data_IF_188865981002
#
_entry.id   IF_188865981002
#
_cell.length_a   1.000
_cell.length_b   1.000
_cell.length_c   1.000
_cell.angle_alpha   90.00
_cell.angle_beta   90.00
_cell.angle_gamma   90.00
#
_symmetry.space_group_name_H-M   'P 1'
#
loop_
_entity.id
_entity.type
_entity.pdbx_description
1 polymer ?
#
# COMPACT_ATOMS: atom_id res chain seq x y z
N UNK A 1 -11.19 -0.62 18.80
CA UNK A 1 -11.99 -2.65 19.24
C UNK A 1 -11.04 -3.10 18.44
N UNK A 2 -9.53 -4.09 19.50
CA UNK A 2 -9.05 -5.13 19.17
C UNK A 2 -10.09 -6.22 18.73
N UNK A 3 -10.66 -6.46 17.69
CA UNK A 3 -11.61 -7.42 17.57
C UNK A 3 -10.60 -9.07 17.74
N UNK A 4 -11.30 -9.68 18.98
CA UNK A 4 -10.90 -11.20 19.49
C UNK A 4 -10.36 -11.86 18.29
N UNK A 5 -8.62 -12.20 18.15
CA UNK A 5 -7.90 -13.07 16.99
C UNK A 5 -8.41 -14.47 17.01
N UNK A 6 -9.10 -14.81 15.75
CA UNK A 6 -9.70 -16.38 16.08
C UNK A 6 -8.75 -17.15 15.92
N UNK A 7 -8.77 -18.52 16.30
CA UNK A 7 -7.46 -19.75 16.03
C UNK A 7 -7.30 -19.84 14.68
N UNK A 8 -8.34 -19.68 13.59
CA UNK A 8 -8.04 -20.02 12.51
C UNK A 8 -7.34 -18.83 11.99
N UNK A 9 -8.10 -17.31 12.26
CA UNK A 9 -7.11 -16.52 11.31
C UNK A 9 -5.45 -16.34 12.11
N UNK A 10 -4.93 -16.74 13.37
CA UNK A 10 -3.21 -16.71 13.63
C UNK A 10 -2.85 -17.77 12.81
N UNK A 11 -3.55 -19.50 12.91
CA UNK A 11 -3.41 -20.77 12.18
C UNK A 11 -2.87 -20.42 10.21
N UNK A 12 -3.67 -19.37 9.88
CA UNK A 12 -3.63 -18.53 8.52
C UNK A 12 -2.26 -17.62 8.44
N UNK A 13 -2.45 -16.90 9.68
CA UNK A 13 -1.08 -16.14 9.53
C UNK A 13 -0.09 -16.88 9.47
N UNK A 14 0.50 -17.97 10.93
CA UNK A 14 1.53 -18.84 10.78
C UNK A 14 2.01 -19.24 9.94
N UNK A 15 0.86 -20.23 9.04
CA UNK A 15 1.38 -20.76 7.75
C UNK A 15 1.77 -19.69 6.63
N UNK A 16 1.22 -18.48 6.65
CA UNK A 16 1.63 -17.61 5.55
C UNK A 16 2.82 -17.06 5.72
N UNK A 17 3.55 -17.30 7.17
CA UNK A 17 4.73 -16.42 7.52
C UNK A 17 5.90 -17.59 7.75
N UNK A 18 5.93 -18.48 7.37
CA UNK A 18 6.72 -19.80 6.92
C UNK A 18 7.19 -20.34 8.39
N UNK A 19 6.21 -20.43 9.07
CA UNK A 19 5.90 -21.26 10.16
C UNK A 19 5.30 -22.78 9.95
N UNK A 20 5.77 -23.66 10.86
CA UNK A 20 5.45 -25.22 10.31
C UNK A 20 4.23 -25.49 11.46
N UNK A 21 2.93 -26.12 10.85
CA UNK A 21 2.32 -26.84 12.28
C UNK A 21 2.74 -28.49 12.54
N UNK A 22 3.45 -28.79 14.04
CA UNK A 22 3.50 -30.19 13.70
C UNK A 22 2.39 -30.98 13.50
N UNK A 23 2.58 -32.13 13.47
CA UNK A 23 1.23 -32.67 13.69
C UNK A 23 1.09 -33.45 15.05
N UNK A 24 1.50 -33.17 15.94
CA UNK A 24 1.20 -33.48 17.64
C UNK A 24 0.33 -32.06 17.74
N UNK A 25 -0.88 -32.46 18.53
CA UNK A 25 -1.34 -31.87 19.49
C UNK A 25 -0.60 -31.75 20.88
N UNK A 26 -0.06 -30.52 21.77
CA UNK A 26 -0.18 -30.47 23.38
C UNK A 26 -0.96 -29.94 23.75
N UNK A 27 -1.82 -30.69 24.70
CA UNK A 27 -3.17 -30.43 26.10
C UNK A 27 -3.99 -29.84 24.98
N UNK A 28 -4.68 -29.83 23.84
CA UNK A 28 -5.51 -28.93 23.18
C UNK A 28 -5.12 -27.87 22.57
N UNK A 29 -3.42 -27.85 22.36
CA UNK A 29 -2.95 -26.40 21.53
C UNK A 29 -2.25 -26.99 20.41
N UNK A 30 -2.46 -26.34 18.84
CA UNK A 30 -1.43 -26.80 18.38
C UNK A 30 -0.04 -26.04 18.55
N UNK A 31 1.13 -26.97 18.03
CA UNK A 31 2.25 -26.73 17.73
C UNK A 31 2.98 -26.40 16.80
N UNK A 32 3.16 -24.69 16.31
CA UNK A 32 4.16 -24.14 15.33
C UNK A 32 5.42 -24.13 15.59
N UNK A 33 5.76 -24.40 14.49
CA UNK A 33 7.78 -24.12 14.97
C UNK A 33 8.35 -23.21 14.26
N UNK A 34 9.35 -22.40 14.08
CA UNK A 34 9.47 -21.58 12.71
C UNK A 34 11.13 -21.69 13.05
N UNK A 35 11.88 -21.82 12.35
CA UNK A 35 13.15 -21.76 12.10
C UNK A 35 14.36 -20.88 13.00
N UNK A 36 15.56 -21.70 13.67
CA UNK A 36 16.06 -20.90 14.75
C UNK A 36 14.98 -20.82 16.13
N UNK A 37 14.70 -22.32 16.19
CA UNK A 37 13.84 -22.81 17.50
C UNK A 37 12.53 -22.03 18.23
N UNK A 38 12.30 -21.22 17.49
CA UNK A 38 10.67 -20.46 18.11
C UNK A 38 9.77 -21.81 17.98
N UNK A 39 8.82 -21.85 19.59
CA UNK A 39 7.32 -22.36 19.01
C UNK A 39 6.96 -21.97 19.65
N UNK A 40 5.42 -21.88 18.82
CA UNK A 40 4.39 -21.13 19.69
C UNK A 40 2.94 -22.52 19.68
N UNK A 41 2.32 -21.71 20.40
CA UNK A 41 1.26 -22.86 21.00
C UNK A 41 -0.57 -22.13 20.95
N UNK A 42 -0.85 -22.48 19.81
CA UNK A 42 -2.11 -21.67 19.52
C UNK A 42 -3.35 -23.00 19.98
N UNK A 43 -4.23 -21.96 21.16
CA UNK A 43 -5.37 -22.78 21.76
C UNK A 43 -5.82 -23.01 20.38
N UNK A 44 -6.51 -24.32 20.66
CA UNK A 44 -7.65 -24.95 19.25
C UNK A 44 -8.97 -23.98 19.66
N UNK A 45 -9.69 -24.06 20.77
CA UNK A 45 -10.86 -23.73 21.36
C UNK A 45 -10.21 -22.21 21.84
N UNK A 46 -11.15 -20.98 21.93
CA UNK A 46 -11.39 -19.85 22.26
C UNK A 46 -12.48 -19.69 23.90
N UNK A 47 -12.82 -21.17 24.71
CA UNK A 47 -13.34 -20.97 25.65
C UNK A 47 -12.21 -21.54 26.95
N UNK A 48 -11.19 -21.92 26.47
CA UNK A 48 -10.04 -21.66 27.22
C UNK A 48 -10.18 -20.84 28.08
N UNK A 49 -9.93 -20.78 29.59
CA UNK A 49 -9.93 -19.37 30.42
C UNK A 49 -8.81 -19.07 30.49
N UNK A 50 -7.63 -19.60 30.06
CA UNK A 50 -6.29 -18.98 29.27
C UNK A 50 -6.23 -18.14 28.13
N UNK A 51 -7.10 -18.48 27.02
CA UNK A 51 -6.80 -18.02 25.38
C UNK A 51 -6.30 -16.81 25.60
N UNK A 52 -7.08 -15.61 26.31
CA UNK A 52 -6.38 -14.26 25.89
C UNK A 52 -4.81 -14.05 26.43
N UNK A 53 -4.42 -14.83 27.36
CA UNK A 53 -2.79 -14.95 27.67
C UNK A 53 -2.37 -15.11 26.93
N UNK A 54 -2.76 -16.61 26.34
CA UNK A 54 -1.86 -17.58 25.15
C UNK A 54 -1.81 -16.80 23.68
N UNK A 55 -2.74 -15.87 23.31
CA UNK A 55 -2.75 -14.91 22.46
C UNK A 55 -1.79 -13.58 22.30
N UNK A 56 -1.93 -13.13 23.53
CA UNK A 56 -0.77 -12.13 24.16
C UNK A 56 0.46 -12.73 24.10
N UNK A 57 0.76 -13.77 24.64
CA UNK A 57 2.10 -14.58 24.66
C UNK A 57 2.65 -14.58 22.94
N UNK A 58 1.90 -15.63 22.53
CA UNK A 58 2.09 -15.83 20.84
C UNK A 58 1.96 -14.43 20.21
N UNK A 59 1.64 -13.14 20.02
CA UNK A 59 1.60 -12.17 19.51
C UNK A 59 2.77 -11.56 19.67
N UNK A 60 3.29 -11.57 21.22
CA UNK A 60 4.88 -11.29 21.70
C UNK A 60 5.68 -11.67 21.27
N UNK A 61 5.41 -13.47 20.98
CA UNK A 61 6.79 -14.01 19.97
C UNK A 61 7.11 -13.47 19.26
N UNK A 62 6.05 -13.42 18.00
CA UNK A 62 6.01 -12.80 16.72
C UNK A 62 6.17 -11.55 16.24
N UNK A 63 5.73 -10.65 17.33
CA UNK A 63 6.35 -9.34 16.71
C UNK A 63 8.16 -9.06 17.53
N UNK A 64 8.75 -9.93 18.21
CA UNK A 64 10.02 -10.62 18.17
C UNK A 64 10.93 -10.75 16.96
N UNK A 65 9.96 -11.85 16.33
CA UNK A 65 10.31 -12.36 15.56
C UNK A 65 10.41 -11.55 14.31
N UNK A 66 9.40 -11.50 13.04
CA UNK A 66 9.55 -10.51 12.75
C UNK A 66 9.81 -9.00 12.90
N UNK A 67 10.49 -8.89 13.80
CA UNK A 67 10.71 -7.17 14.61
C UNK A 67 9.74 -5.64 14.13
N UNK A 68 8.34 -6.31 14.65
CA UNK A 68 7.40 -5.12 14.32
C UNK A 68 6.59 -5.29 15.69
N UNK A 69 5.76 -3.96 16.15
CA UNK A 69 5.03 -3.94 17.55
C UNK A 69 3.29 -5.04 17.40
N UNK A 70 3.75 -4.87 18.17
CA UNK A 70 2.60 -5.98 18.51
C UNK A 70 0.86 -5.83 18.54
N UNK A 71 0.84 -4.26 17.72
CA UNK A 71 -0.41 -3.77 17.19
C UNK A 71 -0.65 -4.34 15.79
N UNK A 72 0.81 -4.20 14.88
CA UNK A 72 1.01 -4.37 14.15
C UNK A 72 0.55 -5.93 13.41
N UNK A 73 1.24 -6.95 14.59
CA UNK A 73 1.17 -8.15 14.33
C UNK A 73 -0.38 -8.43 14.34
N UNK A 74 -0.87 -7.93 15.51
CA UNK A 74 -2.46 -8.39 15.51
C UNK A 74 -3.54 -7.63 14.71
N UNK A 75 -2.75 -6.34 14.05
CA UNK A 75 -3.71 -5.96 13.04
C UNK A 75 -3.70 -6.65 11.74
N UNK A 76 -2.73 -7.30 11.37
CA UNK A 76 -2.13 -8.24 10.20
C UNK A 76 -2.98 -9.70 10.64
N UNK A 77 -2.85 -10.25 11.49
CA UNK A 77 -3.35 -11.77 12.22
C UNK A 77 -5.26 -11.31 12.09
N UNK A 78 -5.69 -9.95 12.33
CA UNK A 78 -7.25 -9.48 12.65
C UNK A 78 -7.82 -8.82 10.78
N UNK A 79 -6.72 -9.03 10.09
CA UNK A 79 -7.68 -8.92 8.69
C UNK A 79 -6.43 -9.72 7.14
N UNK A 80 -7.15 -10.75 7.23
CA UNK A 80 -6.80 -11.69 6.29
C UNK A 80 -6.81 -10.81 4.99
N UNK A 81 -7.75 -10.28 4.40
CA UNK A 81 -8.34 -10.40 3.40
C UNK A 81 -8.44 -8.46 3.28
N UNK A 82 -6.90 -7.98 4.05
CA UNK A 82 -6.63 -6.74 3.72
C UNK A 82 -5.01 -6.42 3.02
N UNK A 83 -5.07 -6.12 1.90
CA UNK A 83 -3.83 -5.67 1.61
C UNK A 83 -3.10 -4.54 2.47
N UNK A 84 -2.05 -4.42 2.70
CA UNK A 84 -0.74 -3.42 3.24
C UNK A 84 -0.44 -2.16 2.46
N UNK A 85 -0.64 -0.85 2.35
CA UNK A 85 0.51 0.22 1.81
C UNK A 85 0.89 0.61 3.46
N UNK A 86 2.19 1.18 3.40
CA UNK A 86 2.48 1.46 4.40
C UNK A 86 3.80 2.79 4.09
N UNK A 87 3.85 3.73 4.91
CA UNK A 87 4.71 5.07 4.62
C UNK A 87 6.08 5.12 5.77
N UNK A 88 7.25 5.20 5.58
CA UNK A 88 7.93 5.02 6.60
C UNK A 88 8.50 6.82 6.21
N UNK A 89 8.62 7.52 6.90
CA UNK A 89 8.60 9.38 6.21
C UNK A 89 9.17 10.29 7.81
N UNK A 90 9.63 11.24 7.46
CA UNK A 90 9.39 12.57 8.56
C UNK A 90 8.30 12.78 9.38
N UNK A 91 7.01 13.29 8.17
CA UNK A 91 5.44 14.33 8.26
C UNK A 91 4.95 12.72 9.34
N UNK A 92 5.41 11.58 9.16
CA UNK A 92 4.99 10.00 10.18
C UNK A 92 5.84 9.89 10.48
N UNK A 93 7.00 9.98 11.83
CA UNK A 93 7.94 9.26 12.29
C UNK A 93 7.35 8.13 13.12
N UNK A 94 8.17 7.22 13.16
CA UNK A 94 7.88 6.08 13.19
C UNK A 94 7.65 5.59 15.77
N UNK A 95 6.61 5.86 15.95
CA UNK A 95 6.57 5.48 17.50
C UNK A 95 6.50 7.24 17.98
N UNK A 96 7.01 8.05 17.03
CA UNK A 96 6.82 9.79 16.92
C UNK A 96 5.56 10.54 17.57
N UNK A 97 5.56 11.95 18.16
CA UNK A 97 4.67 12.38 17.72
C UNK A 97 4.82 13.72 16.77
N UNK A 98 4.15 13.00 15.82
CA UNK A 98 3.67 14.05 14.72
C UNK A 98 3.14 15.54 14.40
N UNK A 99 3.19 16.30 13.79
CA UNK A 99 2.77 17.63 14.05
C UNK A 99 1.12 17.68 13.61
N UNK A 100 0.34 18.01 14.01
CA UNK A 100 -0.97 18.16 13.29
C UNK A 100 -1.07 18.57 11.48
N UNK A 101 -0.25 19.46 11.47
CA UNK A 101 -0.27 19.69 9.84
C UNK A 101 0.68 18.80 9.37
N UNK A 102 1.45 18.45 10.34
CA UNK A 102 2.25 16.88 9.42
C UNK A 102 1.60 15.73 8.82
N UNK A 103 0.79 15.47 10.23
CA UNK A 103 -0.18 14.39 9.83
C UNK A 103 -1.33 14.32 9.13
N UNK A 104 -2.19 15.87 8.91
CA UNK A 104 -2.91 16.15 8.01
C UNK A 104 -2.56 16.23 6.37
N UNK A 105 -1.27 16.43 6.06
CA UNK A 105 -0.50 16.29 5.21
C UNK A 105 -0.45 15.22 4.20
N UNK A 106 0.17 14.08 5.30
CA UNK A 106 0.04 12.65 5.22
C UNK A 106 -1.16 11.73 4.94
N UNK A 107 -2.17 12.40 5.52
CA UNK A 107 -3.29 11.93 5.10
C UNK A 107 -3.66 12.25 3.84
N UNK A 108 -3.68 13.14 3.68
CA UNK A 108 -4.02 13.80 2.46
C UNK A 108 -3.37 13.37 1.70
N UNK A 109 -2.29 13.32 1.36
CA UNK A 109 -1.16 12.53 1.00
C UNK A 109 -1.42 10.97 0.45
N UNK A 110 -2.20 10.05 1.99
CA UNK A 110 -2.15 8.76 1.35
C UNK A 110 -3.54 8.99 0.18
N UNK A 111 -4.51 9.85 1.26
CA UNK A 111 -5.72 9.80 -0.56
C UNK A 111 -5.61 10.04 -1.72
N UNK A 112 -4.63 10.86 -1.95
CA UNK A 112 -4.27 11.45 -3.33
C UNK A 112 -3.43 10.63 -3.81
N UNK A 113 -2.66 9.67 -3.51
CA UNK A 113 -1.60 8.85 -3.68
C UNK A 113 -2.68 7.43 -4.28
N UNK A 114 -3.83 7.08 -3.32
CA UNK A 114 -4.18 6.19 -3.31
C UNK A 114 -5.10 6.17 -4.46
N UNK A 115 -5.95 7.53 -4.24
CA UNK A 115 -7.07 8.13 -5.52
C UNK A 115 -6.56 8.07 -6.48
N UNK A 116 -5.38 8.36 -7.08
CA UNK A 116 -4.78 8.46 -8.78
C UNK A 116 -4.53 7.05 -8.83
N UNK A 117 -3.67 6.03 -8.35
CA UNK A 117 -3.52 4.83 -8.51
C UNK A 117 -4.71 4.16 -9.11
N UNK A 118 -5.82 4.27 -8.15
CA UNK A 118 -7.20 3.66 -8.39
C UNK A 118 -7.91 4.24 -9.71
N UNK A 119 -7.80 5.49 -9.86
CA UNK A 119 -7.82 6.13 -10.92
C UNK A 119 -7.51 5.68 -12.36
N UNK A 120 -6.11 5.34 -12.35
CA UNK A 120 -5.48 4.67 -13.44
C UNK A 120 -5.67 2.79 -13.28
N UNK A 121 -5.95 2.69 -12.27
CA UNK A 121 -6.21 1.19 -12.37
C UNK A 121 -7.73 0.43 -12.81
N UNK A 122 -8.73 1.83 -12.92
CA UNK A 122 -10.10 1.75 -13.06
C UNK A 122 -10.16 1.87 -14.52
N UNK A 123 -10.01 2.68 -14.93
CA UNK A 123 -9.92 3.21 -16.60
C UNK A 123 -8.65 3.27 -17.27
N UNK A 124 -7.75 4.36 -17.07
CA UNK A 124 -6.58 3.88 -17.82
C UNK A 124 -5.20 4.89 -17.25
N UNK A 125 -4.26 4.94 -17.41
CA UNK A 125 -3.04 5.61 -16.86
C UNK A 125 -3.29 6.99 -17.77
N UNK A 126 -3.33 8.39 -16.94
CA UNK A 126 -3.02 9.94 -17.74
C UNK A 126 -2.41 10.15 -17.10
N UNK A 127 -1.83 11.51 -17.29
CA UNK A 127 -0.42 12.46 -16.65
C UNK A 127 -1.26 12.82 -15.63
N UNK A 128 -2.81 13.22 -16.27
CA UNK A 128 -3.55 14.31 -15.05
C UNK A 128 -5.28 13.48 -14.94
N UNK A 129 -5.43 13.40 -14.07
CA UNK A 129 -7.03 13.10 -13.81
C UNK A 129 -8.03 14.11 -13.52
N UNK A 130 -8.55 14.68 -14.60
CA UNK A 130 -9.67 15.81 -14.25
C UNK A 130 -10.90 14.94 -13.44
N UNK A 131 -11.71 15.97 -12.61
CA UNK A 131 -12.90 16.08 -12.09
C UNK A 131 -13.16 15.42 -11.00
N UNK A 132 -14.19 15.03 -10.58
CA UNK A 132 -14.84 14.18 -9.48
C UNK A 132 -13.71 12.22 -9.88
N UNK A 133 -13.42 11.68 -8.99
CA UNK A 133 -13.44 10.02 -9.02
C UNK A 133 -14.63 9.23 -9.45
N UNK A 134 -14.67 8.52 -9.97
CA UNK A 134 -15.97 7.49 -10.47
C UNK A 134 -16.06 7.54 -9.12
N UNK A 135 -17.42 6.42 -9.11
CA UNK A 135 -17.82 6.08 -7.96
C UNK A 135 -17.28 4.76 -7.73
N UNK A 136 -16.91 3.68 -7.98
CA UNK A 136 -16.07 2.87 -7.31
C UNK A 136 -15.06 2.50 -7.07
N UNK A 137 -14.14 4.34 -7.09
CA UNK A 137 -12.62 4.70 -6.84
C UNK A 137 -13.49 5.40 -5.49
N UNK A 138 -14.33 5.83 -5.42
CA UNK A 138 -14.88 6.46 -4.26
C UNK A 138 -15.58 5.33 -3.10
N UNK A 139 -16.04 4.89 -3.82
CA UNK A 139 -16.41 3.08 -2.63
C UNK A 139 -15.11 2.68 -2.24
N UNK A 140 -13.81 2.55 -3.28
CA UNK A 140 -13.18 2.25 -2.79
C UNK A 140 -12.29 2.30 -1.51
N UNK A 141 -12.19 4.19 -1.79
CA UNK A 141 -11.52 4.84 -1.00
C UNK A 141 -12.00 5.17 0.21
N UNK A 142 -13.72 4.84 0.25
CA UNK A 142 -14.75 4.78 1.31
C UNK A 142 -14.32 3.30 2.71
N UNK A 143 -13.71 2.72 1.59
CA UNK A 143 -13.55 0.97 2.44
C UNK A 143 -11.94 1.04 3.12
N UNK A 144 -11.01 1.99 2.49
CA UNK A 144 -9.86 1.44 3.26
C UNK A 144 -9.89 2.43 4.68
N UNK A 145 -8.86 1.64 5.45
CA UNK A 145 -8.83 2.07 6.97
C UNK A 145 -7.08 2.26 7.32
N UNK A 146 -6.98 3.09 8.28
CA UNK A 146 -5.93 3.39 9.15
C UNK A 146 -6.14 2.24 9.98
N UNK A 147 -4.75 1.43 10.08
CA UNK A 147 -4.31 0.41 11.52
C UNK A 147 -3.64 1.09 12.38
N UNK A 148 -3.61 0.24 13.82
CA UNK A 148 -2.67 0.53 14.64
C UNK A 148 -1.28 0.70 14.03
N UNK A 149 -0.19 0.95 14.41
CA UNK A 149 0.84 0.80 13.90
C UNK A 149 1.93 1.80 14.41
N UNK A 150 3.48 1.91 14.66
CA UNK A 150 4.60 2.78 14.29
C UNK A 150 4.34 3.44 13.19
N UNK A 151 4.35 3.09 12.23
CA UNK A 151 4.41 3.84 10.76
C UNK A 151 2.93 4.03 10.28
N UNK A 152 2.96 4.98 9.39
CA UNK A 152 1.27 5.47 8.82
C UNK A 152 1.18 4.45 7.74
N UNK A 153 0.68 3.50 8.15
CA UNK A 153 -0.30 1.91 7.97
C UNK A 153 -1.75 2.40 7.45
N UNK A 154 -2.21 1.96 5.92
CA UNK A 154 -3.28 1.89 5.47
C UNK A 154 -3.45 0.53 4.48
N UNK A 155 -4.73 -0.03 5.40
CA UNK A 155 -5.06 -1.47 4.69
C UNK A 155 -6.48 -1.21 3.51
N UNK A 156 -6.12 -1.82 2.27
CA UNK A 156 -7.16 -1.76 1.28
C UNK A 156 -8.13 -3.30 1.46
N UNK A 157 -8.87 -3.62 2.04
CA UNK A 157 -9.46 -4.86 1.44
C UNK A 157 -9.92 -5.28 0.87
N UNK A 158 -9.88 -6.44 0.12
CA UNK A 158 -9.71 -7.39 -0.87
C UNK A 158 -10.98 -7.62 -0.85
N UNK A 159 -11.82 -7.34 -2.29
CA UNK A 159 -13.42 -7.49 -2.12
C UNK A 159 -13.46 -8.31 -4.21
N UNK A 160 -14.77 -8.38 -4.36
CA UNK A 160 -14.54 -9.32 -5.65
C UNK A 160 -14.41 -8.23 -6.94
N UNK A 161 -14.72 -7.26 -6.50
CA UNK A 161 -14.14 -5.92 -7.83
C UNK A 161 -12.59 -6.26 -8.04
N UNK A 162 -11.73 -6.73 -7.47
CA UNK A 162 -10.02 -6.54 -7.18
C UNK A 162 -9.79 -5.33 -7.29
N UNK A 163 -10.36 -4.19 -7.09
CA UNK A 163 -9.86 -2.80 -7.33
C UNK A 163 -8.63 -2.12 -6.66
N UNK A 164 -9.04 -2.83 -5.18
CA UNK A 164 -7.93 -2.67 -3.84
C UNK A 164 -6.87 -3.29 -4.28
N UNK A 165 -6.76 -4.64 -4.89
CA UNK A 165 -5.72 -5.35 -5.30
C UNK A 165 -5.44 -4.48 -6.44
N UNK A 166 -5.93 -4.56 -7.37
CA UNK A 166 -4.68 -3.64 -8.43
C UNK A 166 -4.50 -2.20 -8.89
N UNK A 167 -5.18 -1.29 -7.53
CA UNK A 167 -4.70 0.00 -7.35
C UNK A 167 -3.14 -0.26 -6.76
N UNK A 168 -3.09 -1.03 -5.69
CA UNK A 168 -1.76 -1.21 -5.03
C UNK A 168 -0.92 -2.10 -6.20
N UNK A 169 -1.56 -2.98 -6.77
CA UNK A 169 -0.07 -3.42 -7.87
C UNK A 169 0.19 -2.45 -8.48
N UNK A 170 -0.66 -1.80 -9.66
CA UNK A 170 -0.26 -0.87 -10.11
C UNK A 170 0.81 0.18 -9.32
N UNK A 171 0.24 0.72 -8.48
CA UNK A 171 1.08 1.77 -7.47
C UNK A 171 2.20 1.27 -7.23
N UNK A 172 2.44 -0.23 -6.72
CA UNK A 172 4.29 -0.76 -6.22
C UNK A 172 5.12 -0.87 -7.69
N UNK A 173 4.38 -1.18 -9.18
CA UNK A 173 4.97 -0.62 -10.15
C UNK A 173 5.61 0.78 -10.17
N UNK A 174 4.38 1.22 -10.26
CA UNK A 174 4.74 3.11 -10.44
C UNK A 174 5.96 3.38 -9.37
N UNK A 175 6.18 3.26 -8.24
CA UNK A 175 6.94 3.55 -7.16
C UNK A 175 8.11 2.94 -7.16
N UNK A 176 8.41 1.89 -8.23
CA UNK A 176 9.67 0.95 -8.95
C UNK A 176 10.09 1.94 -10.00
N UNK A 177 8.96 1.68 -10.79
CA UNK A 177 9.49 2.68 -12.01
C UNK A 177 9.92 4.22 -11.74
N UNK A 178 9.18 4.72 -10.61
CA UNK A 178 9.50 6.22 -10.28
C UNK A 178 10.96 6.22 -9.63
N UNK A 179 11.71 5.42 -9.12
CA UNK A 179 12.62 5.56 -8.57
C UNK A 179 13.60 5.11 -9.06
N UNK A 180 13.18 4.22 -10.03
CA UNK A 180 14.75 3.43 -11.25
C UNK A 180 14.97 5.15 -12.19
N UNK A 181 13.24 5.86 -12.57
CA UNK A 181 13.62 7.01 -13.30
C UNK A 181 14.23 8.00 -12.49
N UNK A 182 14.41 8.25 -11.10
CA UNK A 182 15.45 8.89 -10.22
C UNK A 182 16.70 9.10 -10.34
N UNK A 183 17.19 7.67 -10.65
CA UNK A 183 18.50 7.41 -10.83
C UNK A 183 18.77 7.61 -12.08
N UNK A 184 18.00 7.44 -12.83
CA UNK A 184 18.36 7.87 -14.95
C UNK A 184 18.52 9.27 -14.44
N UNK A 185 17.31 9.94 -13.78
CA UNK A 185 17.79 11.32 -14.23
C UNK A 185 18.92 12.18 -13.88
N UNK A 186 19.28 11.61 -12.27
CA UNK A 186 20.62 11.88 -11.55
C UNK A 186 21.62 11.63 -12.17
N UNK A 187 21.60 10.73 -13.23
CA UNK A 187 23.07 10.32 -14.32
C UNK A 187 22.55 11.25 -15.89
N UNK A 188 21.83 11.21 -16.07
CA UNK A 188 21.52 11.91 -17.48
C UNK A 188 21.24 12.66 -17.33
N UNK A 189 20.41 14.22 -15.99
CA UNK A 189 19.92 15.19 -16.32
C UNK A 189 18.66 15.31 -17.23
N UNK A 190 18.45 13.85 -17.76
CA UNK A 190 17.07 14.07 -18.51
C UNK A 190 15.54 13.83 -17.88
N UNK A 191 15.02 15.47 -17.17
CA UNK A 191 13.42 14.65 -16.41
C UNK A 191 12.34 14.19 -17.72
N UNK A 192 13.00 14.29 -19.09
CA UNK A 192 11.60 13.58 -19.77
C UNK A 192 11.14 12.18 -19.71
N UNK A 193 12.97 11.27 -18.89
CA UNK A 193 12.59 10.18 -18.63
C UNK A 193 11.46 9.48 -17.99
N UNK A 194 10.71 10.41 -17.22
CA UNK A 194 9.24 10.76 -16.28
C UNK A 194 8.06 10.75 -17.28
N UNK A 195 7.93 11.28 -18.09
CA UNK A 195 6.99 11.39 -19.44
C UNK A 195 6.23 10.12 -19.72
N UNK A 196 7.20 9.15 -19.78
CA UNK A 196 7.07 7.49 -20.89
C UNK A 196 6.21 6.67 -19.64
N UNK A 197 6.47 7.15 -18.28
CA UNK A 197 6.13 6.14 -16.83
C UNK A 197 4.78 6.50 -16.95
N UNK A 198 4.24 7.96 -18.15
CA UNK A 198 2.33 7.83 -17.74
C UNK A 198 1.73 6.40 -17.75
N UNK A 199 1.84 6.11 -18.83
CA UNK A 199 1.61 4.21 -19.51
C UNK A 199 1.56 3.21 -18.27
N UNK A 200 2.35 3.81 -17.03
CA UNK A 200 2.69 3.35 -15.76
C UNK A 200 1.83 3.34 -14.62
N UNK A 201 0.73 4.10 -15.26
CA UNK A 201 0.39 4.64 -13.91
C UNK A 201 1.05 6.39 -13.58
N UNK A 202 2.22 6.66 -13.49
CA UNK A 202 2.43 7.60 -13.26
C UNK A 202 1.94 8.89 -13.04
N UNK A 203 1.29 9.65 -12.86
CA UNK A 203 0.57 11.06 -12.75
C UNK A 203 1.59 12.45 -11.76
N UNK A 204 0.56 13.11 -12.56
CA UNK A 204 0.95 14.65 -11.56
C UNK A 204 0.45 14.50 -9.98
N UNK A 205 -0.99 14.16 -10.10
CA UNK A 205 -1.53 13.84 -8.49
C UNK A 205 -0.52 12.60 -7.94
N UNK A 206 -0.12 11.87 -8.35
CA UNK A 206 0.84 10.80 -7.64
C UNK A 206 2.18 11.04 -7.34
N UNK A 207 2.73 12.28 -8.14
CA UNK A 207 4.08 12.30 -8.35
C UNK A 207 3.96 13.64 -6.96
N UNK A 208 2.78 14.62 -6.92
CA UNK A 208 2.83 15.61 -5.78
C UNK A 208 2.92 14.99 -4.54
N UNK A 209 1.55 14.08 -4.75
CA UNK A 209 1.28 13.35 -3.18
C UNK A 209 2.56 12.67 -2.32
N UNK A 210 3.16 12.29 -3.22
CA UNK A 210 4.40 11.29 -2.90
C UNK A 210 5.39 11.84 -2.18
N UNK A 211 5.42 13.31 -2.73
CA UNK A 211 6.43 14.37 -2.51
C UNK A 211 6.08 15.20 -1.24
N UNK A 212 4.81 14.63 -0.54
CA UNK A 212 4.43 15.28 0.60
C UNK A 212 4.99 14.64 1.86
N UNK A 213 5.79 13.03 1.76
CA UNK A 213 6.16 12.31 2.29
C UNK A 213 7.77 13.30 2.56
N UNK A 214 8.15 13.48 1.90
CA UNK A 214 10.06 14.25 1.94
C UNK A 214 9.45 15.47 2.80
N UNK A 215 8.77 15.62 3.89
CA UNK A 215 8.53 16.53 4.56
C UNK A 215 8.32 18.05 4.10
N UNK A 216 8.29 18.91 4.80
CA UNK A 216 7.62 20.43 4.08
C UNK A 216 8.37 20.89 2.89
N UNK A 217 9.46 20.80 3.18
CA UNK A 217 10.81 21.03 2.20
C UNK A 217 10.61 20.55 0.67
N UNK A 218 10.57 18.98 1.37
CA UNK A 218 10.52 17.84 0.34
C UNK A 218 12.11 17.59 0.16
N UNK A 219 13.14 17.64 0.80
CA UNK A 219 14.28 17.06 1.24
C UNK A 219 14.33 15.40 1.55
N UNK A 220 13.89 15.66 2.95
CA UNK A 220 14.03 14.24 3.47
C UNK A 220 13.69 13.00 2.63
N UNK A 221 14.65 11.86 2.76
CA UNK A 221 14.48 10.36 2.40
C UNK A 221 12.71 9.75 2.62
N UNK A 222 12.23 8.87 2.23
CA UNK A 222 10.70 8.43 2.58
C UNK A 222 10.72 6.84 1.57
N UNK A 223 10.09 5.99 2.92
CA UNK A 223 9.98 4.55 2.39
C UNK A 223 8.58 4.78 1.74
N UNK A 224 8.46 3.75 1.07
CA UNK A 224 6.88 3.66 0.17
C UNK A 224 6.80 1.63 1.09
N UNK A 225 5.82 1.18 1.51
CA UNK A 225 6.05 0.17 0.93
C UNK A 225 5.05 -0.93 1.10
N UNK A 226 4.37 -2.34 1.06
CA UNK A 226 3.43 -3.10 0.00
C UNK A 226 3.40 -4.51 1.39
N UNK A 227 2.06 -4.99 1.60
CA UNK A 227 2.08 -6.10 2.02
C UNK A 227 0.82 -6.60 1.40
N UNK A 228 0.91 -7.85 1.29
CA UNK A 228 -0.58 -8.49 0.17
C UNK A 228 -1.57 -9.17 1.35
N UNK A 229 -2.89 -9.35 1.44
CA UNK A 229 -3.73 -9.97 2.05
C UNK A 229 -3.37 -11.40 1.64
N UNK A 230 -3.65 -12.38 3.63
CA UNK A 230 -3.12 -13.80 3.29
C UNK A 230 -3.52 -14.52 2.38
N UNK A 231 -5.27 -13.94 2.46
CA UNK A 231 -6.33 -15.06 2.26
C UNK A 231 -6.57 -15.30 0.73
N UNK A 232 -6.23 -14.32 0.21
CA UNK A 232 -5.88 -14.27 -1.64
C UNK A 232 -4.44 -13.99 -2.09
N UNK A 233 -3.91 -15.00 -2.06
CA UNK A 233 -2.55 -14.96 -2.69
C UNK A 233 -2.08 -13.73 -3.56
N UNK A 234 -1.04 -13.44 -3.74
CA UNK A 234 -0.12 -12.71 -4.59
C UNK A 234 0.99 -13.31 -5.62
N UNK A 235 0.93 -13.08 -6.73
CA UNK A 235 1.93 -13.50 -7.52
C UNK A 235 3.13 -12.04 -7.21
N UNK A 236 2.43 -11.03 -6.99
CA UNK A 236 3.84 -9.81 -6.39
C UNK A 236 3.98 -10.22 -4.88
N UNK A 237 5.61 -9.88 -5.37
CA UNK A 237 6.08 -10.20 -3.54
C UNK A 237 5.74 -9.16 -2.97
N UNK A 238 5.52 -8.85 -1.62
CA UNK A 238 5.59 -8.37 -0.26
C UNK A 238 7.27 -7.23 -1.02
N UNK A 239 7.05 -5.96 -0.27
CA UNK A 239 8.33 -5.34 -0.77
C UNK A 239 8.36 -3.49 0.02
N UNK A 240 9.26 -3.11 -0.36
CA UNK A 240 9.49 -1.10 -0.20
C UNK A 240 10.14 -0.49 -1.39
N UNK A 241 9.53 0.54 -1.56
CA UNK A 241 10.79 1.47 -2.39
C UNK A 241 11.33 2.58 -1.03
N UNK A 242 12.85 3.06 -1.13
CA UNK A 242 13.27 3.71 -0.80
C UNK A 242 13.41 5.15 -1.70
N UNK A 243 13.21 6.27 -1.27
CA UNK A 243 13.56 7.56 -1.87
C UNK A 243 14.39 8.11 -1.66
N UNK A 244 15.60 8.51 -2.29
CA UNK A 244 16.65 9.37 -0.87
C UNK A 244 16.30 10.64 -0.91
N UNK A 245 17.05 11.09 -0.25
CA UNK A 245 17.20 12.54 -0.05
C UNK A 245 16.60 13.68 -1.39
N UNK A 246 16.14 14.42 -1.54
CA UNK A 246 15.62 15.19 -2.84
C UNK A 246 15.02 14.95 -3.50
N UNK A 247 14.76 13.51 -3.38
CA UNK A 247 13.92 13.18 -4.45
C UNK A 247 11.79 14.00 -4.01
N UNK A 248 11.66 14.09 -3.14
CA UNK A 248 10.42 15.03 -3.58
C UNK A 248 10.07 16.16 -4.33
N UNK A 249 11.96 16.86 -4.24
CA UNK A 249 11.78 18.05 -4.80
C UNK A 249 11.54 17.65 -6.29
N UNK A 250 12.23 16.76 -6.61
CA UNK A 250 12.21 16.36 -8.22
C UNK A 250 10.61 15.74 -8.52
N UNK A 251 9.76 15.04 -7.57
CA UNK A 251 9.00 14.67 -7.62
C UNK A 251 7.88 16.00 -8.08
N UNK A 252 7.71 16.93 -7.21
CA UNK A 252 6.75 18.26 -7.20
C UNK A 252 7.75 18.93 -8.95
N UNK A 253 8.99 19.17 -9.31
CA UNK A 253 9.11 19.20 -11.08
C UNK A 253 8.51 18.06 -12.09
N UNK A 254 8.45 17.04 -11.14
CA UNK A 254 7.94 16.29 -12.67
C UNK A 254 6.53 16.44 -12.69
N UNK A 255 5.71 16.39 -11.03
CA UNK A 255 4.44 17.23 -11.56
C UNK A 255 3.63 17.94 -11.94
N UNK A 256 4.44 19.46 -12.04
CA UNK A 256 4.58 20.12 -12.63
C UNK A 256 4.47 19.94 -14.34
N UNK A 257 5.67 19.53 -14.16
CA UNK A 257 5.76 18.86 -16.30
C UNK A 257 4.50 18.16 -16.35
N UNK A 258 4.16 17.42 -15.96
CA UNK A 258 3.31 16.31 -16.26
C UNK A 258 1.96 17.06 -16.89
N UNK A 259 1.46 17.84 -15.89
CA UNK A 259 0.49 19.14 -15.92
C UNK A 259 0.80 20.00 -17.27
N UNK A 260 1.86 20.80 -16.96
CA UNK A 260 1.77 21.62 -18.51
C UNK A 260 1.89 20.76 -19.48
N UNK A 261 2.49 19.41 -20.21
CA UNK A 261 2.32 18.52 -20.98
C UNK A 261 1.12 17.93 -21.14
N UNK A 262 -0.21 17.89 -20.12
CA UNK A 262 -1.62 17.37 -20.43
C UNK A 262 -2.29 18.81 -21.29
N UNK A 263 -2.00 19.98 -20.46
CA UNK A 263 -2.62 21.30 -20.96
C UNK A 263 -2.28 21.75 -22.65
N UNK A 264 -0.89 21.29 -22.90
CA UNK A 264 -0.28 21.07 -24.31
C UNK A 264 -0.68 20.30 -25.72
N UNK A 265 -1.43 19.14 -24.99
CA UNK A 265 -1.68 18.00 -25.28
C UNK A 265 -0.62 17.27 -26.43
N UNK A 266 0.29 17.21 -25.74
CA UNK A 266 1.59 16.40 -25.89
C UNK A 266 1.67 15.05 -25.24
N UNK A 267 0.79 14.73 -24.53
CA UNK A 267 0.43 13.55 -23.71
C UNK A 267 -1.03 12.85 -24.01
N UNK A 268 -1.52 13.98 -25.04
CA UNK A 268 -2.88 13.63 -24.38
C UNK A 268 -3.70 13.61 -25.72
N UNK A 269 -4.06 12.09 -25.95
CA UNK A 269 -5.28 11.93 -27.02
C UNK A 269 -4.93 11.47 -28.39
N UNK A 270 -4.91 10.03 -28.57
CA UNK A 270 -5.12 9.61 -30.12
C UNK A 270 -7.00 9.77 -29.81
N UNK A 271 -7.30 10.27 -30.87
CA UNK A 271 -8.80 10.26 -31.18
C UNK A 271 -9.42 8.84 -31.62
N UNK A 272 -10.45 8.32 -30.51
CA UNK A 272 -11.13 7.03 -30.66
C UNK A 272 -11.46 7.16 -32.16
N UNK A 273 -11.70 5.74 -32.90
CA UNK A 273 -12.47 6.46 -34.37
C UNK A 273 -13.47 6.46 -33.80
N UNK A 274 -14.35 7.69 -34.39
CA UNK A 274 -15.49 8.25 -34.67
C UNK A 274 -16.52 7.20 -34.58
N UNK A 275 -17.30 6.59 -33.67
CA UNK A 275 -18.69 6.02 -34.18
C UNK A 275 -19.80 6.90 -35.00
N UNK A 276 -19.70 7.15 -36.43
CA UNK A 276 -20.45 7.13 -37.10
C UNK A 276 -22.37 6.56 -37.30
N UNK A 277 -22.54 7.30 -36.67
CA UNK A 277 -24.26 6.80 -36.75
C UNK A 277 -24.49 7.13 -38.19
N UNK A 278 -24.38 5.96 -38.95
CA UNK A 278 -25.16 6.62 -40.02
C UNK A 278 -27.02 6.18 -40.30
N UNK A 279 -27.21 7.62 -40.29
CA UNK A 279 -28.57 7.70 -40.56
C UNK A 279 -29.27 7.45 -42.04
N UNK A 280 -30.06 7.08 -41.97
CA UNK A 280 -30.47 6.84 -43.68
C UNK A 280 -31.67 5.93 -43.44
N UNK A 281 -32.71 5.56 -42.97
CA UNK A 281 -34.12 5.86 -44.23
C UNK A 281 -33.94 4.62 -44.88
N UNK A 282 -34.28 3.85 -45.05
CA UNK A 282 -36.11 3.42 -45.57
C UNK A 282 -36.69 2.12 -44.38
#
# INVERSE_FOLDING_TARGET
>A
MTGALSAADISSYLAATGWSRRPESWRGAAVWDHGGGHELLVPEKPDLVDAPRRIRELVAVLARVEERSREEIAADIGAPMADVHWYRSPVAPPGGRAGLLDATAALGGVQTVLGAAARAAFDRPRPVFEGAPPRAVRELLGRVWIGPSDLLTVRVPVHDDELGRRTLILLRRATLLLREAVAEMDATGDIAVFDRLVGEGVSADLCAALARFAGSDAEAPFEVGFRWARGLPSAVPAGSVVFPAGTGLLLRRVAHRLRRLHQTGLIGEEPSPGFDPVTKEI
#
